data_IF_169574713314
#
_entry.id   IF_169574713314
#
_cell.length_a   1.000
_cell.length_b   1.000
_cell.length_c   1.000
_cell.angle_alpha   90.00
_cell.angle_beta   90.00
_cell.angle_gamma   90.00
#
_symmetry.space_group_name_H-M   'P 1'
#
loop_
_entity.id
_entity.type
_entity.pdbx_description
1 polymer ?
#
# COMPACT_ATOMS: atom_id res chain seq x y z
N UNK A 1 -53.21 -46.73 0.87
CA UNK A 1 -51.70 -46.71 0.61
C UNK A 1 -51.80 -45.46 -0.32
N UNK A 2 -51.49 -44.25 0.53
CA UNK A 2 -51.26 -42.61 0.02
C UNK A 2 -49.87 -42.75 -0.50
N UNK A 3 -49.73 -42.57 -1.90
CA UNK A 3 -48.04 -42.07 -2.28
C UNK A 3 -48.06 -40.32 -2.32
N UNK A 4 -47.12 -39.66 -1.27
CA UNK A 4 -46.98 -38.48 -1.36
C UNK A 4 -46.24 -38.44 -2.38
N UNK A 5 -46.06 -37.77 -3.74
CA UNK A 5 -45.32 -36.99 -4.59
C UNK A 5 -44.91 -35.57 -3.99
N UNK A 6 -43.64 -35.85 -3.13
CA UNK A 6 -42.41 -34.24 -2.88
C UNK A 6 -42.66 -33.60 -4.22
N UNK A 7 -43.56 -32.65 -4.33
CA UNK A 7 -42.91 -31.95 -5.66
C UNK A 7 -41.61 -30.48 -4.99
N UNK A 8 -40.30 -31.16 -6.01
CA UNK A 8 -38.77 -30.36 -5.98
C UNK A 8 -39.02 -29.05 -6.61
N UNK A 9 -38.52 -28.09 -5.48
CA UNK A 9 -38.86 -26.36 -5.86
C UNK A 9 -37.66 -27.03 -6.56
N UNK A 10 -37.80 -26.05 -7.95
CA UNK A 10 -37.02 -25.54 -8.88
C UNK A 10 -36.00 -24.59 -8.35
N UNK A 11 -34.66 -24.94 -8.27
CA UNK A 11 -33.74 -23.54 -7.63
C UNK A 11 -33.77 -22.39 -8.60
N UNK A 12 -34.00 -21.51 -7.97
CA UNK A 12 -34.39 -19.81 -8.76
C UNK A 12 -33.16 -19.77 -9.59
N UNK A 13 -32.86 -19.31 -10.62
CA UNK A 13 -31.60 -19.05 -11.57
C UNK A 13 -31.14 -17.96 -10.98
N UNK A 14 -29.73 -18.39 -10.54
CA UNK A 14 -28.84 -17.00 -10.55
C UNK A 14 -28.55 -16.18 -11.25
N UNK A 15 -29.38 -15.10 -11.28
CA UNK A 15 -29.26 -13.91 -11.86
C UNK A 15 -27.72 -12.66 -10.72
N UNK A 16 -26.62 -13.02 -12.08
CA UNK A 16 -25.53 -12.09 -11.48
C UNK A 16 -26.38 -10.61 -11.28
N UNK A 17 -26.60 -10.42 -10.07
CA UNK A 17 -26.14 -8.65 -10.02
C UNK A 17 -25.10 -7.75 -10.37
N UNK A 18 -25.21 -6.75 -11.68
CA UNK A 18 -24.09 -6.08 -12.19
C UNK A 18 -23.35 -6.31 -10.96
N UNK A 19 -22.11 -5.18 -11.58
CA UNK A 19 -20.97 -4.47 -10.48
C UNK A 19 -21.07 -3.77 -9.73
N UNK A 20 -22.14 -3.04 -10.53
CA UNK A 20 -22.61 -1.33 -10.42
C UNK A 20 -23.50 -1.21 -9.39
N UNK A 21 -24.38 -2.51 -9.14
CA UNK A 21 -25.63 -2.57 -7.94
C UNK A 21 -25.47 -2.84 -6.89
N UNK A 22 -24.11 -3.35 -6.90
CA UNK A 22 -23.17 -4.28 -5.19
C UNK A 22 -23.07 -3.10 -4.79
N UNK A 23 -24.23 -2.95 -3.47
CA UNK A 23 -23.64 -1.99 -2.42
C UNK A 23 -22.07 -1.92 -1.85
N UNK A 24 -21.32 -1.11 -1.77
CA UNK A 24 -19.87 -1.46 -1.41
C UNK A 24 -20.08 -1.84 0.04
N UNK A 25 -19.22 -2.99 0.09
CA UNK A 25 -19.41 -3.05 1.76
C UNK A 25 -18.16 -2.20 2.13
N UNK A 26 -17.83 -1.47 1.79
CA UNK A 26 -16.79 -0.49 2.24
C UNK A 26 -17.71 0.90 2.68
N UNK A 27 -17.42 1.34 3.51
CA UNK A 27 -17.80 2.23 4.61
C UNK A 27 -17.74 4.29 3.58
N UNK A 28 -18.91 4.89 3.72
CA UNK A 28 -18.43 6.35 3.03
C UNK A 28 -17.14 6.63 3.56
N UNK A 29 -16.47 6.81 4.90
CA UNK A 29 -15.66 7.21 5.81
C UNK A 29 -14.37 6.46 5.39
N UNK A 30 -14.46 5.21 4.75
CA UNK A 30 -13.55 4.71 3.75
C UNK A 30 -13.45 4.79 2.39
N UNK A 31 -14.53 5.32 1.70
CA UNK A 31 -14.10 6.04 0.65
C UNK A 31 -13.73 7.36 0.71
N UNK A 32 -14.10 8.02 1.66
CA UNK A 32 -13.47 9.45 1.72
C UNK A 32 -11.86 9.66 2.15
N UNK A 33 -11.64 8.47 3.27
CA UNK A 33 -10.37 8.17 3.37
C UNK A 33 -9.54 7.74 2.06
N UNK A 34 -10.09 6.91 1.39
CA UNK A 34 -9.38 6.77 0.05
C UNK A 34 -9.12 7.70 -0.95
N UNK A 35 -10.06 8.28 -1.20
CA UNK A 35 -9.69 9.72 -2.13
C UNK A 35 -9.18 10.85 -1.33
N UNK A 36 -9.12 10.78 -0.08
CA UNK A 36 -7.89 11.54 0.46
C UNK A 36 -6.64 11.61 0.12
N UNK A 37 -6.16 9.96 0.27
CA UNK A 37 -5.08 9.90 0.04
C UNK A 37 -4.93 10.13 -1.48
N UNK A 38 -5.46 9.13 -2.66
CA UNK A 38 -5.38 9.28 -3.87
C UNK A 38 -5.17 10.82 -4.35
N UNK A 39 -5.93 11.53 -3.83
CA UNK A 39 -6.08 12.98 -4.73
C UNK A 39 -4.87 14.07 -3.62
N UNK A 40 -4.63 13.69 -2.55
CA UNK A 40 -3.85 14.73 -1.43
C UNK A 40 -2.05 13.99 -1.84
N UNK A 41 -1.65 13.49 -2.63
CA UNK A 41 -0.25 13.47 -3.21
C UNK A 41 0.62 15.07 -3.14
N UNK A 42 1.54 14.66 -2.01
CA UNK A 42 2.31 16.47 -1.73
C UNK A 42 2.69 16.90 -3.07
N UNK A 43 2.83 18.65 -2.74
CA UNK A 43 3.47 18.91 -3.84
C UNK A 43 5.26 18.12 -3.21
N UNK A 44 6.44 18.08 -4.31
CA UNK A 44 7.38 17.74 -4.12
C UNK A 44 7.81 18.69 -3.56
N UNK A 45 9.16 18.39 -2.05
CA UNK A 45 9.79 19.34 -1.72
C UNK A 45 10.95 18.72 -1.83
N UNK A 46 12.46 19.84 -2.39
CA UNK A 46 13.65 18.90 -2.48
C UNK A 46 13.84 18.05 -1.26
N UNK A 47 14.86 17.36 -1.63
CA UNK A 47 15.35 16.03 -0.39
C UNK A 47 15.83 17.11 0.45
N UNK A 48 15.64 16.29 1.90
CA UNK A 48 15.81 17.62 3.22
C UNK A 48 16.54 16.53 4.04
N UNK A 49 17.51 16.81 5.01
CA UNK A 49 17.25 15.26 5.70
C UNK A 49 16.44 15.11 6.77
N UNK A 50 15.57 13.85 6.95
CA UNK A 50 14.48 13.51 7.29
C UNK A 50 14.89 14.12 8.71
N UNK A 51 13.50 14.19 9.78
CA UNK A 51 13.58 14.93 10.72
C UNK A 51 13.10 13.75 11.32
N UNK A 52 12.86 13.71 13.18
CA UNK A 52 12.04 12.65 13.67
C UNK A 52 10.69 12.33 13.44
N UNK A 53 9.81 13.29 13.12
CA UNK A 53 8.26 13.55 12.51
C UNK A 53 8.42 12.52 11.13
N UNK A 54 9.10 13.00 10.29
CA UNK A 54 9.21 11.80 9.24
C UNK A 54 9.68 10.32 9.21
N UNK A 55 10.62 10.09 10.69
CA UNK A 55 10.89 8.61 11.06
C UNK A 55 9.74 8.17 11.47
N UNK A 56 8.69 9.14 12.00
CA UNK A 56 7.47 8.67 12.69
C UNK A 56 6.62 7.97 12.20
N UNK A 57 6.49 8.74 11.22
CA UNK A 57 5.66 9.02 9.60
C UNK A 57 5.81 7.20 9.39
N UNK A 58 7.00 7.21 8.83
CA UNK A 58 7.56 6.10 8.80
C UNK A 58 7.49 4.55 9.17
N UNK A 59 7.61 4.59 10.59
CA UNK A 59 7.51 3.63 12.11
C UNK A 59 6.85 3.30 12.07
N UNK A 60 5.45 4.26 11.74
CA UNK A 60 4.09 3.96 11.92
C UNK A 60 3.37 3.71 10.74
N UNK A 61 4.11 3.20 9.69
CA UNK A 61 3.36 2.87 8.60
C UNK A 61 2.62 3.40 7.12
N UNK A 62 2.93 4.92 7.66
CA UNK A 62 2.12 5.86 6.76
C UNK A 62 2.84 6.24 5.22
N UNK A 63 3.90 5.34 4.81
CA UNK A 63 4.18 4.90 3.23
C UNK A 63 3.36 4.81 2.67
N UNK A 64 3.24 5.29 1.65
CA UNK A 64 1.74 5.49 0.09
C UNK A 64 2.41 4.16 -0.90
N UNK A 65 2.48 3.28 -0.78
CA UNK A 65 3.25 2.45 -1.83
C UNK A 65 2.52 3.29 -3.61
N UNK A 66 1.09 3.36 -3.48
CA UNK A 66 1.49 4.37 -4.82
C UNK A 66 2.28 6.14 -5.17
N UNK A 67 2.41 6.76 -3.80
CA UNK A 67 2.91 7.74 -4.34
C UNK A 67 4.57 7.60 -5.03
N UNK A 68 5.13 5.60 -3.84
CA UNK A 68 6.52 5.69 -4.76
C UNK A 68 6.01 5.01 -6.39
N UNK A 69 4.91 5.22 -6.78
CA UNK A 69 4.97 4.48 -8.15
C UNK A 69 4.73 5.54 -8.67
N UNK A 70 3.88 6.61 -8.25
CA UNK A 70 3.86 7.89 -8.85
C UNK A 70 5.72 8.77 -9.04
N UNK A 71 6.31 8.61 -7.97
CA UNK A 71 7.29 9.35 -7.88
C UNK A 71 8.15 8.67 -9.10
N UNK A 72 8.37 7.26 -8.87
CA UNK A 72 9.51 6.89 -9.92
C UNK A 72 8.87 6.73 -10.99
N UNK A 73 7.58 6.50 -11.43
CA UNK A 73 7.24 6.91 -13.19
C UNK A 73 7.13 8.45 -13.36
N UNK A 74 7.15 9.36 -12.74
CA UNK A 74 7.20 10.94 -13.12
C UNK A 74 8.75 11.30 -13.31
N UNK A 75 9.76 10.49 -12.40
CA UNK A 75 10.79 10.67 -12.53
C UNK A 75 11.61 9.82 -14.26
N UNK A 76 11.08 8.77 -14.37
CA UNK A 76 11.24 8.09 -15.11
C UNK A 76 12.71 7.03 -14.73
N UNK A 77 12.56 6.92 -13.90
CA UNK A 77 13.35 6.00 -12.96
C UNK A 77 13.26 4.33 -13.35
N UNK A 78 14.26 3.53 -13.89
CA UNK A 78 14.03 1.94 -14.32
C UNK A 78 14.53 1.62 -13.06
N UNK A 79 14.04 0.54 -13.13
CA UNK A 79 14.06 -0.40 -11.93
C UNK A 79 15.66 -0.94 -11.46
N UNK A 80 16.63 -1.19 -12.40
CA UNK A 80 17.80 -1.52 -11.28
C UNK A 80 18.44 -0.39 -11.15
N UNK A 81 17.97 0.92 -11.73
CA UNK A 81 18.83 1.66 -11.25
C UNK A 81 18.16 2.52 -9.80
N UNK A 82 16.84 1.92 -9.28
CA UNK A 82 16.50 2.30 -7.98
C UNK A 82 16.67 1.35 -7.42
N UNK A 83 16.89 -0.13 -7.41
CA UNK A 83 17.48 -1.32 -6.56
C UNK A 83 19.04 -0.86 -6.12
N UNK A 84 20.11 -0.27 -7.13
CA UNK A 84 21.08 0.16 -6.89
C UNK A 84 20.98 1.25 -5.67
N UNK A 85 20.79 2.35 -6.13
CA UNK A 85 20.31 3.63 -5.54
C UNK A 85 19.73 3.27 -4.19
N UNK A 86 18.99 1.98 -3.83
CA UNK A 86 17.94 1.74 -2.28
C UNK A 86 18.93 1.21 -1.59
N UNK A 87 19.75 0.29 -2.18
CA UNK A 87 20.18 -0.90 -2.03
C UNK A 87 19.02 -2.20 -1.33
N UNK A 88 18.50 -2.58 -2.78
CA UNK A 88 17.18 -3.27 -2.91
C UNK A 88 17.73 -4.20 -3.85
N UNK A 89 17.52 -5.58 -2.66
CA UNK A 89 17.38 -6.94 -4.03
C UNK A 89 16.27 -6.85 -5.02
N UNK A 90 16.65 -7.46 -6.07
CA UNK A 90 15.27 -7.34 -6.96
C UNK A 90 14.52 -8.75 -5.94
N UNK A 91 12.98 -8.75 -6.16
CA UNK A 91 12.23 -8.02 -6.85
C UNK A 91 11.72 -6.57 -5.59
N UNK A 92 12.69 -6.14 -4.73
CA UNK A 92 12.18 -5.58 -3.22
C UNK A 92 11.33 -4.41 -3.68
N UNK A 93 11.97 -3.08 -4.76
CA UNK A 93 11.21 -2.22 -4.86
C UNK A 93 9.94 -2.52 -5.85
N UNK A 94 9.92 -3.69 -6.86
CA UNK A 94 8.53 -3.77 -7.26
C UNK A 94 7.49 -4.24 -6.23
N UNK A 95 8.07 -5.06 -4.90
CA UNK A 95 7.02 -5.37 -4.43
C UNK A 95 6.93 -4.20 -2.89
N UNK A 96 7.63 -2.90 -2.78
CA UNK A 96 7.17 -1.87 -2.01
C UNK A 96 5.71 -0.81 -2.58
N UNK A 97 5.92 -0.73 -4.00
CA UNK A 97 5.45 -0.39 -4.92
C UNK A 97 3.66 -1.27 -4.82
N UNK A 98 3.67 -2.30 -4.59
CA UNK A 98 2.70 -3.44 -4.71
C UNK A 98 2.18 -3.51 -2.53
N UNK A 99 3.24 -3.04 -1.98
CA UNK A 99 2.89 -2.68 -1.00
C UNK A 99 2.71 -3.77 0.26
N UNK A 100 3.87 -5.26 -0.31
CA UNK A 100 3.79 -6.22 0.27
C UNK A 100 5.44 -6.18 0.92
N UNK A 101 6.43 -5.69 0.89
CA UNK A 101 7.33 -5.53 1.50
C UNK A 101 7.39 -4.18 2.03
N UNK A 102 7.62 -3.69 3.21
CA UNK A 102 8.16 -2.60 3.80
C UNK A 102 9.42 -2.09 3.63
N UNK A 103 9.96 -0.96 2.82
CA UNK A 103 11.35 -0.63 2.74
C UNK A 103 12.02 -0.01 4.03
N UNK A 104 12.93 -0.53 5.05
CA UNK A 104 13.87 -0.23 5.89
C UNK A 104 14.08 1.11 6.27
N UNK A 105 14.16 2.05 7.20
CA UNK A 105 14.63 3.22 7.15
C UNK A 105 15.81 3.70 6.14
N UNK A 106 16.82 2.99 6.30
CA UNK A 106 17.83 3.99 5.16
C UNK A 106 17.60 3.45 4.02
N UNK A 107 16.85 2.27 3.55
CA UNK A 107 16.28 2.67 2.09
C UNK A 107 14.74 3.38 1.37
N UNK A 108 14.15 3.66 2.74
CA UNK A 108 13.02 4.69 2.72
C UNK A 108 13.90 6.30 2.43
N UNK A 109 15.11 6.80 3.30
CA UNK A 109 15.95 7.78 2.99
C UNK A 109 16.36 7.65 1.85
N UNK A 110 17.26 6.43 1.47
CA UNK A 110 17.98 6.27 -0.36
C UNK A 110 16.52 6.74 -1.17
N UNK A 111 15.89 6.10 -0.91
CA UNK A 111 14.55 6.04 -2.15
C UNK A 111 14.11 8.18 -2.40
N UNK A 112 13.72 8.57 -1.15
CA UNK A 112 13.63 9.64 -0.74
C UNK A 112 14.67 10.96 -1.93
N UNK A 113 15.87 10.60 -1.72
CA UNK A 113 17.42 10.93 -1.86
C UNK A 113 17.35 10.75 -3.37
N UNK A 114 17.71 9.85 -3.61
CA UNK A 114 16.89 9.61 -5.42
C UNK A 114 15.72 10.05 -6.01
N UNK A 115 14.87 10.39 -5.53
CA UNK A 115 13.71 11.07 -6.11
C UNK A 115 13.64 12.49 -5.78
N UNK A 116 14.64 13.10 -5.51
CA UNK A 116 14.87 14.34 -4.84
C UNK A 116 13.46 14.81 -4.25
N UNK A 117 12.82 13.98 -3.23
CA UNK A 117 11.48 14.53 -2.04
C UNK A 117 12.19 14.38 -0.57
N UNK A 118 11.26 15.13 -0.37
CA UNK A 118 11.45 14.87 1.53
C UNK A 118 10.93 13.40 1.69
N UNK A 119 10.84 12.47 3.19
CA UNK A 119 10.22 11.12 2.98
C UNK A 119 9.15 11.40 3.56
N UNK A 120 8.79 12.45 3.71
CA UNK A 120 6.73 12.81 3.95
C UNK A 120 6.19 13.03 2.75
N UNK A 121 6.64 13.24 1.76
CA UNK A 121 5.92 13.39 0.52
C UNK A 121 5.88 11.62 -0.09
N UNK A 122 6.63 10.83 0.50
CA UNK A 122 5.97 9.22 0.18
C UNK A 122 4.89 8.71 1.05
N UNK A 123 4.61 9.77 2.11
CA UNK A 123 3.79 9.53 3.45
C UNK A 123 2.39 9.68 3.04
N UNK A 124 0.95 9.81 3.89
CA UNK A 124 0.20 10.48 3.98
C UNK A 124 -0.59 9.94 5.64
N UNK A 125 -0.92 11.63 6.15
CA UNK A 125 -1.61 10.93 7.88
C UNK A 125 -2.90 9.66 7.90
N UNK A 126 -3.59 9.88 6.84
CA UNK A 126 -4.97 9.09 6.90
C UNK A 126 -4.22 7.72 6.45
N UNK A 127 -2.94 7.36 6.08
CA UNK A 127 -2.83 5.79 5.39
C UNK A 127 -2.08 5.21 6.72
N UNK A 128 -2.65 3.81 6.40
CA UNK A 128 -2.75 3.06 7.54
C UNK A 128 -2.16 1.62 7.26
N UNK A 129 -1.64 0.70 7.77
CA UNK A 129 -1.33 -0.50 6.89
C UNK A 129 -2.62 -1.66 7.08
N UNK A 130 -3.02 -2.00 6.33
CA UNK A 130 -3.77 -2.87 5.43
C UNK A 130 -4.35 -3.51 4.99
N UNK A 131 -5.10 -4.72 5.25
CA UNK A 131 -4.63 -5.61 4.32
C UNK A 131 -5.92 -6.12 2.93
N UNK A 132 -5.27 -6.45 1.77
CA UNK A 132 -6.18 -6.17 0.71
C UNK A 132 -6.62 -7.00 0.39
N UNK A 133 -7.08 -7.93 0.35
CA UNK A 133 -7.62 -9.54 -0.18
C UNK A 133 -7.39 -9.47 -1.56
N UNK A 134 -7.53 -8.67 -2.30
CA UNK A 134 -7.51 -8.63 -3.75
C UNK A 134 -6.34 -7.52 -4.54
N UNK A 135 -5.18 -7.88 -3.75
CA UNK A 135 -3.63 -6.89 -4.06
C UNK A 135 -3.35 -7.64 -5.32
N UNK A 136 -2.82 -7.30 -6.01
CA UNK A 136 -2.12 -7.22 -7.46
C UNK A 136 -1.25 -8.21 -7.90
N UNK A 137 -0.79 -9.20 -8.37
CA UNK A 137 -0.24 -9.73 -7.96
C UNK A 137 1.48 -9.36 -8.87
N UNK A 138 1.02 -8.30 -9.64
CA UNK A 138 2.26 -7.85 -10.33
C UNK A 138 2.24 -6.52 -10.50
N UNK A 139 3.49 -5.27 -10.38
CA UNK A 139 2.46 -3.78 -10.64
C UNK A 139 1.63 -4.04 -11.85
N UNK A 140 0.59 -3.15 -11.09
CA UNK A 140 -0.87 -3.10 -11.67
C UNK A 140 -0.38 -1.89 -12.84
N UNK A 141 -1.11 -1.50 -13.92
CA UNK A 141 -1.08 -0.61 -14.80
C UNK A 141 -1.97 0.39 -14.19
N UNK A 142 -1.59 1.83 -14.65
CA UNK A 142 -1.73 2.61 -14.08
C UNK A 142 -3.11 3.67 -13.44
N UNK A 143 -3.85 2.62 -13.30
CA UNK A 143 -5.02 2.47 -12.61
C UNK A 143 -5.85 1.97 -11.47
N UNK A 144 -4.32 1.57 -10.86
CA UNK A 144 -5.02 0.88 -9.43
C UNK A 144 -4.31 1.40 -8.80
N UNK A 145 -4.39 2.56 -7.91
CA UNK A 145 -3.92 2.79 -6.61
C UNK A 145 -3.97 1.66 -5.25
N UNK A 146 -2.79 1.48 -5.31
CA UNK A 146 -2.47 0.86 -4.03
C UNK A 146 -1.42 1.63 -2.74
N UNK A 147 -2.89 2.05 -1.62
CA UNK A 147 -2.70 3.12 -0.74
C UNK A 147 -2.24 2.98 0.70
N UNK A 148 -1.97 1.32 0.77
CA UNK A 148 -1.05 1.24 1.91
C UNK A 148 -0.18 -0.40 1.74
N UNK A 149 0.70 -0.21 2.48
CA UNK A 149 1.12 -1.41 2.87
C UNK A 149 0.65 -2.59 3.64
N UNK A 150 0.78 -3.85 3.64
CA UNK A 150 0.50 -5.01 4.46
C UNK A 150 0.88 -5.05 5.84
N UNK A 151 -0.04 -4.95 7.05
CA UNK A 151 0.46 -5.30 8.30
C UNK A 151 1.67 -5.85 8.59
N UNK A 152 1.95 -7.00 8.22
CA UNK A 152 2.61 -8.27 8.51
C UNK A 152 4.17 -7.62 7.81
N UNK A 153 4.03 -6.75 6.84
CA UNK A 153 5.46 -6.51 5.46
C UNK A 153 6.20 -5.00 7.16
N UNK A 154 5.10 -4.39 7.20
CA UNK A 154 5.26 -2.94 8.27
C UNK A 154 5.91 -3.66 9.53
N UNK A 155 4.99 -4.60 10.21
CA UNK A 155 5.48 -5.31 11.72
C UNK A 155 7.33 -6.16 11.75
N UNK A 156 7.60 -6.56 10.14
CA UNK A 156 8.58 -7.24 9.90
C UNK A 156 9.92 -6.59 10.50
N UNK A 157 9.77 -5.37 9.56
CA UNK A 157 10.94 -3.95 10.19
C UNK A 157 10.65 -3.07 10.85
N UNK A 158 9.37 -2.52 11.73
CA UNK A 158 9.25 -1.35 12.54
C UNK A 158 9.11 -2.65 14.07
N UNK A 159 8.83 -3.81 14.00
CA UNK A 159 8.33 -4.94 15.23
C UNK A 159 9.64 -4.71 15.91
N UNK A 160 10.95 -5.01 15.55
CA UNK A 160 12.09 -5.76 16.22
C UNK A 160 12.89 -4.93 16.76
N UNK A 161 12.26 -3.15 16.09
CA UNK A 161 12.87 -1.99 16.92
C UNK A 161 12.76 -1.96 18.61
N UNK A 162 11.46 -2.55 19.09
CA UNK A 162 11.45 -3.11 20.27
C UNK A 162 12.39 -4.11 21.30
N UNK A 163 12.90 -4.86 20.42
CA UNK A 163 13.59 -6.10 20.92
C UNK A 163 14.64 -5.47 21.86
N UNK A 164 15.39 -4.47 21.92
CA UNK A 164 16.92 -4.03 22.32
C UNK A 164 17.13 -3.28 23.39
N UNK A 165 16.12 -2.76 23.90
CA UNK A 165 16.11 -2.15 25.48
C UNK A 165 15.70 -2.90 26.44
N UNK A 166 16.41 -3.96 26.40
CA UNK A 166 15.89 -5.15 27.54
C UNK A 166 16.83 -5.98 27.94
N UNK A 167 18.04 -5.97 28.04
CA UNK A 167 19.23 -6.34 28.39
C UNK A 167 20.63 -5.85 29.14
N UNK A 168 20.82 -5.37 30.26
CA UNK A 168 21.66 -5.12 30.87
C UNK A 168 21.97 -4.98 32.69
#
# INVERSE_FOLDING_TARGET
MLKFLRKRARPTPYLPVPAHDRPSTVSESEHQRCRNILFGIPAPEPFAQPDDEERELWRTGKLVPWYITCRLDGGRHNGPEVDIACHAEEPAVDNWELGRLYPNWGQTVALARLLNVRVRNLTHPEAHPHHQPERPVRRPGRHIAILSFEPSAVQAVCGGLHATEGDN
#
